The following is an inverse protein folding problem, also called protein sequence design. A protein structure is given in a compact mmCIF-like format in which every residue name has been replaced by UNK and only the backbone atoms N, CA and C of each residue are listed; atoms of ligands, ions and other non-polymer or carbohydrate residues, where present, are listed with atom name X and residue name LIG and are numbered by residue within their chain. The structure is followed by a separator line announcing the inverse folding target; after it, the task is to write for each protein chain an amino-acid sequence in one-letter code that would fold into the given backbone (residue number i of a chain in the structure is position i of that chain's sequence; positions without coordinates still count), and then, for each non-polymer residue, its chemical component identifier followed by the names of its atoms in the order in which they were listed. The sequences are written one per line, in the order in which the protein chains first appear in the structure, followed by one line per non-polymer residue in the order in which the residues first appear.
data_IF_262535614970
#
_entry.id   IF_262535614970
#
_cell.length_a   1.000
_cell.length_b   1.000
_cell.length_c   1.000
_cell.angle_alpha   90.00
_cell.angle_beta   90.00
_cell.angle_gamma   90.00
#
_symmetry.space_group_name_H-M   'P 1'
#
loop_
_entity.id
_entity.type
_entity.pdbx_description
1 polymer ?
#
# COMPACT_ATOMS: atom_id res chain seq x y z
N UNK A 1 22.64 -9.61 -13.02
CA UNK A 1 21.54 -10.69 -12.71
C UNK A 1 20.48 -9.65 -12.61
N UNK A 2 19.28 -9.40 -12.93
CA UNK A 2 18.23 -8.40 -13.18
C UNK A 2 17.89 -8.98 -11.60
N UNK A 3 17.16 -8.55 -10.66
CA UNK A 3 17.12 -8.66 -9.36
C UNK A 3 15.07 -9.24 -9.92
N UNK A 4 14.41 -9.92 -9.71
CA UNK A 4 13.15 -10.08 -9.60
C UNK A 4 12.25 -9.31 -8.23
N UNK A 5 12.02 -8.29 -9.03
CA UNK A 5 11.07 -7.50 -8.10
C UNK A 5 10.30 -7.94 -7.15
N UNK A 6 9.70 -7.45 -6.05
CA UNK A 6 9.06 -7.99 -5.10
C UNK A 6 7.91 -7.80 -5.32
N UNK A 7 6.69 -8.19 -5.06
CA UNK A 7 5.27 -7.99 -5.59
C UNK A 7 4.66 -7.93 -3.98
N UNK A 8 4.00 -6.41 -3.89
CA UNK A 8 3.38 -6.28 -2.44
C UNK A 8 1.81 -6.35 -3.10
N UNK A 9 0.96 -6.56 -2.55
CA UNK A 9 -0.69 -6.11 -2.48
C UNK A 9 -1.28 -5.76 -0.89
N UNK A 10 -2.40 -4.57 -0.65
CA UNK A 10 -2.85 -4.06 0.56
C UNK A 10 -4.14 -5.02 -0.29
N UNK A 11 -5.06 -5.91 0.85
CA UNK A 11 -6.01 -6.83 0.51
C UNK A 11 -6.44 -6.88 2.06
N UNK A 12 -8.31 -6.72 1.53
CA UNK A 12 -9.33 -6.76 2.46
C UNK A 12 -10.57 -7.40 1.76
N UNK A 13 -10.92 -8.36 2.79
CA UNK A 13 -12.18 -8.52 1.85
C UNK A 13 -13.71 -7.46 2.01
N UNK A 14 -13.28 -6.35 3.26
CA UNK A 14 -14.01 -5.00 3.21
C UNK A 14 -13.62 -3.76 2.50
N UNK A 15 -14.26 -2.98 1.88
CA UNK A 15 -14.26 -1.70 0.90
C UNK A 15 -13.90 -0.76 2.27
N UNK A 16 -13.46 0.17 1.81
CA UNK A 16 -13.00 1.79 2.78
C UNK A 16 -12.06 1.25 3.91
N UNK A 17 -11.80 0.51 3.94
CA UNK A 17 -10.28 0.13 5.44
C UNK A 17 -8.85 0.58 4.88
N UNK A 18 -8.67 1.38 3.78
CA UNK A 18 -7.65 2.28 3.18
C UNK A 18 -6.60 1.82 2.48
N UNK A 19 -6.69 0.75 1.83
CA UNK A 19 -6.10 0.05 0.97
C UNK A 19 -5.59 0.82 0.06
N UNK A 20 -5.72 1.61 -1.04
CA UNK A 20 -5.38 2.36 -1.95
C UNK A 20 -4.76 3.79 -1.66
N UNK A 21 -5.24 4.07 0.10
CA UNK A 21 -5.07 5.30 0.36
C UNK A 21 -3.46 4.64 1.16
N UNK A 22 -2.94 3.66 1.71
CA UNK A 22 -1.92 3.14 2.01
C UNK A 22 -0.80 2.78 0.98
N UNK A 23 -1.52 2.29 -0.41
CA UNK A 23 -0.81 1.96 -1.09
C UNK A 23 0.26 3.36 -2.11
N UNK A 24 -0.62 4.15 -1.74
CA UNK A 24 -0.58 5.57 -2.32
C UNK A 24 0.64 5.90 -1.69
N UNK A 25 0.56 6.59 -0.65
CA UNK A 25 1.28 6.98 0.52
C UNK A 25 2.83 5.93 0.39
N UNK A 26 2.98 4.86 0.52
CA UNK A 26 3.99 4.43 0.47
C UNK A 26 4.27 4.26 -0.52
N UNK A 27 3.84 3.76 -2.04
CA UNK A 27 4.00 3.70 -3.02
C UNK A 27 5.69 5.08 -3.09
N UNK A 28 5.14 5.89 -3.08
CA UNK A 28 5.44 7.73 -2.95
C UNK A 28 6.88 7.65 -2.31
N UNK A 29 6.12 7.09 -0.69
CA UNK A 29 7.54 7.62 0.51
C UNK A 29 8.68 6.28 0.20
N UNK A 30 8.40 4.69 -0.47
CA UNK A 30 9.49 4.33 -1.23
C UNK A 30 10.47 4.47 -1.96
N UNK A 31 9.38 5.17 -3.21
CA UNK A 31 10.40 5.55 -4.48
C UNK A 31 10.99 6.59 -4.42
N UNK A 32 10.51 7.79 -3.48
CA UNK A 32 11.11 9.43 -3.45
C UNK A 32 11.58 9.47 -1.91
N UNK A 33 11.38 8.90 -0.90
CA UNK A 33 12.06 9.03 0.26
C UNK A 33 13.04 7.79 0.60
N UNK A 34 12.89 6.31 0.32
CA UNK A 34 13.44 5.37 0.41
C UNK A 34 14.45 5.47 -0.85
N UNK A 35 14.50 5.60 -1.76
CA UNK A 35 14.75 5.57 -3.45
C UNK A 35 14.96 4.02 -3.92
N UNK A 36 13.30 3.47 -3.76
CA UNK A 36 13.55 2.21 -4.21
C UNK A 36 12.94 2.69 -6.02
N UNK A 37 13.29 1.68 -6.85
CA UNK A 37 12.32 1.50 -7.97
C UNK A 37 11.29 0.76 -7.70
N UNK A 38 10.03 1.88 -7.91
CA UNK A 38 8.71 1.43 -7.78
C UNK A 38 7.29 1.36 -8.54
N UNK A 39 6.60 0.57 -8.93
CA UNK A 39 5.67 0.36 -9.72
C UNK A 39 4.36 0.41 -9.27
N UNK A 40 2.94 0.42 -9.08
CA UNK A 40 2.00 0.45 -9.15
C UNK A 40 1.15 -0.37 -10.06
N UNK A 41 0.32 -1.26 -9.84
CA UNK A 41 -0.36 -1.74 -10.41
C UNK A 41 -1.77 -1.45 -10.02
N UNK A 42 -2.85 -0.85 -10.46
CA UNK A 42 -4.10 -0.48 -10.11
C UNK A 42 -5.19 -1.69 -10.44
N UNK A 43 -5.65 -2.34 -10.31
CA UNK A 43 -6.38 -3.80 -9.88
C UNK A 43 -7.81 -2.97 -9.72
N UNK A 44 -8.44 -2.57 -9.19
CA UNK A 44 -9.67 -2.14 -8.90
C UNK A 44 -10.89 -1.45 -9.74
N UNK A 45 -10.77 -2.54 -11.19
CA UNK A 45 -11.74 -2.52 -11.94
C UNK A 45 -12.72 -1.70 -11.32
N UNK A 46 -13.83 -0.80 -11.64
CA UNK A 46 -14.30 0.10 -12.19
C UNK A 46 -13.23 1.29 -11.42
N UNK A 47 -13.51 1.52 -10.45
CA UNK A 47 -12.56 1.92 -9.61
C UNK A 47 -10.99 3.21 -9.88
N UNK A 48 -10.25 2.25 -10.06
CA UNK A 48 -8.73 2.86 -10.61
C UNK A 48 -8.88 3.81 -9.74
N UNK A 49 -8.88 3.94 -7.93
CA UNK A 49 -8.62 4.71 -7.27
C UNK A 49 -6.84 5.67 -7.94
N UNK A 50 -6.32 4.54 -7.98
CA UNK A 50 -4.54 5.42 -7.81
C UNK A 50 -4.37 5.55 -9.33
N UNK A 51 -4.75 5.22 -10.47
CA UNK A 51 -4.68 6.04 -11.67
C UNK A 51 -5.75 7.56 -11.55
N UNK A 52 -6.86 7.17 -11.42
CA UNK A 52 -7.71 8.36 -11.06
C UNK A 52 -6.81 9.67 -10.13
N UNK A 53 -6.29 9.38 -8.87
CA UNK A 53 -5.21 10.15 -8.48
C UNK A 53 -4.07 10.88 -9.14
N UNK A 54 -3.69 9.64 -9.46
CA UNK A 54 -2.53 10.60 -10.66
C UNK A 54 -2.78 11.54 -11.68
N UNK A 55 -3.96 11.59 -12.23
CA UNK A 55 -5.00 11.77 -13.27
C UNK A 55 -4.62 13.59 -12.64
N UNK A 56 -5.80 13.34 -11.47
CA UNK A 56 -5.50 15.19 -10.92
C UNK A 56 -4.29 15.21 -9.81
N UNK A 57 -3.35 15.02 -9.07
CA UNK A 57 -2.10 15.03 -9.62
C UNK A 57 -1.61 15.70 -10.79
N UNK A 58 -1.70 14.72 -11.97
CA UNK A 58 -1.22 15.98 -13.00
C UNK A 58 -1.62 17.49 -13.58
N UNK A 59 -3.15 17.50 -13.18
CA UNK A 59 -3.81 18.45 -13.70
C UNK A 59 -3.60 19.90 -12.26
N UNK A 60 -3.33 19.22 -11.32
CA UNK A 60 -3.15 20.28 -9.89
C UNK A 60 -1.69 20.75 -10.62
N UNK A 61 -0.60 19.57 -10.34
CA UNK A 61 0.92 20.57 -10.99
C UNK A 61 0.49 21.55 -11.95
N UNK A 62 0.04 21.32 -12.79
CA UNK A 62 0.10 22.03 -14.14
C UNK A 62 -0.51 23.12 -13.84
N UNK A 63 -1.57 23.53 -12.46
CA UNK A 63 -2.06 24.75 -12.07
C UNK A 63 -1.25 25.56 -10.92
N UNK A 64 -0.21 25.16 -9.95
CA UNK A 64 0.71 25.22 -9.90
C UNK A 64 2.50 25.66 -9.71
N UNK A 65 2.63 26.93 -10.14
CA UNK A 65 4.19 26.98 -9.73
C UNK A 65 4.92 26.79 -9.19
N UNK A 66 4.67 26.51 -7.77
CA UNK A 66 5.20 25.66 -6.43
C UNK A 66 5.50 24.40 -7.00
N UNK A 67 4.69 23.95 -7.45
CA UNK A 67 4.69 22.39 -7.14
C UNK A 67 5.51 22.17 -8.79
N UNK A 68 5.33 22.97 -10.19
CA UNK A 68 5.64 22.75 -10.77
C UNK A 68 7.45 22.74 -10.64
N UNK A 69 8.25 23.75 -9.83
CA UNK A 69 8.88 23.98 -9.14
C UNK A 69 10.18 22.96 -8.55
N UNK A 70 8.97 22.17 -7.58
CA UNK A 70 9.40 21.20 -7.14
C UNK A 70 9.45 19.69 -7.66
N UNK A 71 8.56 19.49 -8.73
CA UNK A 71 9.07 18.72 -9.93
C UNK A 71 10.12 18.77 -10.39
N UNK A 72 10.43 20.25 -11.13
CA UNK A 72 11.66 19.84 -11.45
C UNK A 72 12.70 19.54 -11.23
N UNK A 73 12.64 20.09 -9.79
CA UNK A 73 14.37 19.88 -9.19
C UNK A 73 14.58 18.36 -8.63
N UNK A 74 13.23 17.97 -8.30
CA UNK A 74 13.33 16.39 -8.12
C UNK A 74 14.02 15.42 -9.54
N UNK A 75 13.51 15.70 -10.36
CA UNK A 75 14.05 15.65 -12.16
C UNK A 75 15.50 16.06 -11.96
N UNK A 76 16.01 16.91 -11.67
CA UNK A 76 17.66 17.53 -11.86
C UNK A 76 18.52 16.96 -10.82
N UNK A 77 17.74 17.15 -9.66
CA UNK A 77 18.67 16.44 -8.16
C UNK A 77 19.25 15.04 -8.65
N UNK A 78 18.68 14.24 -9.50
CA UNK A 78 18.85 12.63 -9.71
C UNK A 78 17.64 12.07 -8.67
N UNK A 79 17.09 12.87 -8.22
CA UNK A 79 16.45 12.51 -6.73
C UNK A 79 15.12 11.11 -6.93
N UNK A 80 14.55 11.43 -7.93
CA UNK A 80 13.62 10.23 -8.89
C UNK A 80 12.88 10.54 -9.71
N UNK A 81 12.66 10.21 -10.89
CA UNK A 81 11.72 9.97 -11.96
C UNK A 81 9.98 9.41 -10.98
N UNK A 82 8.79 10.52 -11.52
CA UNK A 82 8.05 9.63 -11.03
C UNK A 82 7.66 8.02 -11.17
N UNK A 83 7.07 7.26 -10.64
CA UNK A 83 6.78 5.89 -10.25
C UNK A 83 5.44 5.66 -11.79
N UNK A 84 5.58 4.97 -12.33
CA UNK A 84 4.31 4.32 -13.40
C UNK A 84 3.26 3.92 -12.59
N UNK A 85 1.95 3.97 -12.97
CA UNK A 85 0.96 3.73 -12.52
C UNK A 85 0.22 3.11 -13.54
N UNK A 86 -0.22 1.77 -13.42
CA UNK A 86 -0.28 1.06 -14.80
C UNK A 86 -2.28 0.32 -14.35
N UNK A 87 -3.27 -0.04 -15.14
CA UNK A 87 -4.28 -0.28 -14.97
C UNK A 87 -4.08 -1.84 -15.30
N UNK A 88 -5.14 -2.29 -14.69
CA UNK A 88 -5.16 -4.30 -15.03
C UNK A 88 -6.18 -4.45 -14.37
N UNK A 89 -6.88 -5.97 -15.03
CA UNK A 89 -7.78 -6.47 -13.85
C UNK A 89 -7.28 -7.19 -12.79
N UNK A 90 -8.21 -7.98 -11.72
CA UNK A 90 -7.28 -8.99 -11.11
C UNK A 90 -6.72 -9.88 -11.84
N UNK A 91 -7.35 -10.82 -13.12
CA UNK A 91 -6.86 -11.62 -13.57
C UNK A 91 -5.71 -11.85 -14.05
N UNK A 92 -5.45 -10.56 -15.09
CA UNK A 92 -4.20 -10.67 -15.75
C UNK A 92 -2.98 -9.48 -14.73
N UNK A 93 -3.39 -9.63 -13.71
CA UNK A 93 -2.44 -8.86 -12.36
C UNK A 93 -0.97 -9.64 -12.56
N UNK A 94 -1.26 -11.02 -12.10
CA UNK A 94 0.35 -11.57 -12.64
C UNK A 94 1.28 -11.66 -13.58
N UNK A 95 0.60 -10.86 -14.84
CA UNK A 95 1.61 -11.00 -15.84
C UNK A 95 1.94 -9.44 -16.07
N UNK A 96 1.85 -8.75 -14.88
CA UNK A 96 2.05 -7.21 -15.23
C UNK A 96 3.20 -7.28 -15.28
N UNK A 97 4.41 -7.74 -14.03
CA UNK A 97 5.32 -7.39 -14.10
C UNK A 97 6.83 -7.99 -15.31
N UNK A 98 6.22 -8.94 -15.79
CA UNK A 98 6.88 -9.01 -17.23
C UNK A 98 6.36 -8.30 -18.46
N UNK A 99 5.58 -7.57 -18.65
CA UNK A 99 5.25 -6.54 -19.46
C UNK A 99 5.74 -5.05 -19.15
N UNK A 100 6.19 -4.87 -17.95
CA UNK A 100 6.66 -3.31 -17.13
C UNK A 100 8.13 -3.32 -18.29
N UNK A 101 8.24 -2.41 -18.63
CA UNK A 101 9.46 -1.60 -19.18
C UNK A 101 10.42 -1.00 -17.84
N UNK A 102 11.42 -1.41 -17.76
CA UNK A 102 12.54 -0.76 -16.76
C UNK A 102 13.04 -2.19 -15.61
N UNK A 103 13.77 -1.74 -14.71
CA UNK A 103 13.87 -3.00 -13.40
C UNK A 103 13.33 -2.17 -12.24
N UNK A 104 12.94 -2.87 -11.57
CA UNK A 104 11.72 -2.69 -10.49
C UNK A 104 12.79 -3.22 -9.09
N UNK A 105 12.53 -2.85 -8.01
CA UNK A 105 12.40 -3.67 -6.69
C UNK A 105 11.82 -3.78 -6.21
N UNK A 106 10.48 -3.02 -6.07
CA UNK A 106 8.96 -3.09 -5.39
C UNK A 106 7.70 -2.65 -6.53
N UNK A 107 6.97 -3.65 -6.41
CA UNK A 107 5.65 -3.82 -7.22
C UNK A 107 4.36 -3.93 -6.34
N UNK A 108 3.58 -2.52 -6.73
CA UNK A 108 2.25 -2.34 -5.75
C UNK A 108 1.63 -2.91 -6.09
N UNK A 109 0.42 -3.83 -5.68
CA UNK A 109 -0.87 -4.01 -6.40
C UNK A 109 -2.21 -3.36 -5.58
N UNK A 110 -3.14 -2.72 -5.95
CA UNK A 110 -4.61 -2.12 -5.14
C UNK A 110 -5.23 -3.13 -5.85
N UNK A 111 -5.55 -3.95 -4.94
CA UNK A 111 -6.50 -4.98 -5.48
C UNK A 111 -7.77 -4.98 -4.85
N UNK A 112 -9.14 -5.29 -5.63
CA UNK A 112 -10.61 -4.84 -5.17
C UNK A 112 -10.67 -5.71 -3.92
N UNK A 113 -11.29 -4.66 -3.22
CA UNK A 113 -12.14 -5.01 -1.82
C UNK A 113 -12.80 -6.28 -1.62
N UNK A 114 -13.37 -6.93 -2.81
CA UNK A 114 -13.93 -7.95 -2.73
C UNK A 114 -12.89 -9.50 -3.04
N UNK A 115 -12.62 -10.27 -2.44
CA UNK A 115 -11.91 -11.47 -2.29
C UNK A 115 -12.75 -12.50 -2.85
N UNK A 116 -13.96 -12.41 -2.97
CA UNK A 116 -14.82 -13.44 -2.97
C UNK A 116 -15.27 -13.56 -4.70
N UNK A 117 -14.21 -13.34 -5.56
CA UNK A 117 -13.78 -13.72 -6.82
C UNK A 117 -12.37 -14.40 -6.83
N UNK A 118 -12.82 -15.69 -7.77
CA UNK A 118 -11.84 -16.26 -7.78
C UNK A 118 -10.45 -15.41 -8.56
N UNK A 119 -10.61 -14.92 -9.38
CA UNK A 119 -9.44 -13.71 -10.23
C UNK A 119 -8.97 -12.52 -8.53
N UNK A 120 -9.83 -12.16 -8.01
CA UNK A 120 -9.39 -11.54 -6.73
C UNK A 120 -8.61 -12.24 -6.16
N UNK A 121 -8.97 -13.36 -5.68
CA UNK A 121 -8.46 -14.25 -5.04
C UNK A 121 -7.10 -14.90 -5.46
N UNK A 122 -6.92 -15.75 -6.95
CA UNK A 122 -5.59 -16.08 -7.59
C UNK A 122 -4.70 -14.84 -7.41
N UNK A 123 -5.43 -13.36 -7.80
CA UNK A 123 -4.42 -12.23 -8.04
C UNK A 123 -3.77 -12.01 -6.36
N UNK A 124 -4.45 -12.93 -5.28
CA UNK A 124 -3.73 -12.85 -4.05
C UNK A 124 -3.04 -13.50 -3.64
N UNK A 125 -2.64 -14.72 -4.20
CA UNK A 125 -1.71 -15.74 -4.02
C UNK A 125 -0.43 -15.44 -5.08
N UNK A 126 -0.41 -14.88 -6.07
CA UNK A 126 0.33 -14.21 -6.66
C UNK A 126 1.11 -13.63 -6.50
N UNK A 127 0.96 -13.03 -5.33
CA UNK A 127 1.56 -11.80 -4.72
C UNK A 127 2.95 -12.40 -4.02
N UNK A 128 4.37 -11.64 -3.61
CA UNK A 128 4.83 -12.45 -2.77
C UNK A 128 4.62 -11.64 -1.22
N UNK A 129 4.19 -10.66 -0.90
CA UNK A 129 3.51 -10.45 0.49
C UNK A 129 1.99 -9.74 0.26
N UNK A 130 1.17 -10.11 1.28
CA UNK A 130 -0.52 -9.25 1.66
C UNK A 130 -0.38 -8.89 3.06
N UNK A 131 -0.48 -7.31 2.42
CA UNK A 131 -0.66 -6.54 4.10
C UNK A 131 -2.42 -6.58 3.93
N UNK A 132 -2.47 -7.18 5.16
CA UNK A 132 -4.24 -6.30 5.21
C UNK A 132 -4.63 -5.58 6.30
N UNK A 133 -5.16 -4.26 5.99
CA UNK A 133 -5.36 -3.21 6.83
C UNK A 133 -6.69 -3.48 7.46
N UNK A 134 -6.88 -3.34 8.88
CA UNK A 134 -7.70 -3.42 10.19
C UNK A 134 -7.77 -2.54 10.46
N UNK A 135 -9.31 -1.99 11.03
CA UNK A 135 -9.59 -0.69 11.23
C UNK A 135 -10.53 -0.88 12.52
N UNK A 136 -11.48 -0.39 13.67
CA UNK A 136 -11.83 -0.55 14.82
C UNK A 136 -13.13 -0.68 14.74
N UNK A 137 -13.77 -1.09 13.38
CA UNK A 137 -15.10 -2.27 13.09
C UNK A 137 -15.51 -3.40 13.42
N UNK A 138 -16.30 -3.92 14.42
CA UNK A 138 -16.16 -5.37 14.45
C UNK A 138 -16.71 -6.04 12.99
N UNK A 139 -17.13 -6.06 12.19
CA UNK A 139 -17.70 -6.85 11.12
C UNK A 139 -16.49 -6.18 10.22
N UNK A 140 -15.17 -5.15 9.93
CA UNK A 140 -14.07 -5.44 9.08
C UNK A 140 -13.18 -6.79 10.15
N UNK A 141 -13.02 -6.61 11.32
CA UNK A 141 -12.23 -7.26 12.13
C UNK A 141 -12.54 -8.71 11.45
N UNK A 142 -13.67 -8.79 12.31
CA UNK A 142 -14.09 -10.38 11.87
C UNK A 142 -13.90 -11.00 10.32
N UNK A 143 -14.25 -9.83 9.13
CA UNK A 143 -14.00 -10.42 7.67
C UNK A 143 -12.37 -10.79 7.40
N UNK A 144 -12.04 -9.34 8.19
CA UNK A 144 -10.14 -9.40 8.00
C UNK A 144 -9.47 -10.71 8.27
N UNK A 145 -9.73 -11.14 10.15
CA UNK A 145 -9.46 -12.53 10.07
C UNK A 145 -9.75 -13.89 9.72
N UNK A 146 -11.17 -14.08 9.08
CA UNK A 146 -11.82 -15.16 8.26
C UNK A 146 -11.23 -15.18 6.71
N UNK A 147 -10.46 -13.89 6.20
CA UNK A 147 -9.82 -13.81 4.91
C UNK A 147 -8.79 -14.10 5.01
N UNK A 148 -7.71 -13.87 6.06
CA UNK A 148 -5.87 -14.04 6.44
C UNK A 148 -5.87 -15.38 6.85
N UNK A 149 -6.87 -15.89 7.45
CA UNK A 149 -6.97 -17.44 8.00
C UNK A 149 -7.33 -18.23 6.92
N UNK A 150 -7.90 -17.81 5.91
CA UNK A 150 -8.63 -19.13 4.88
C UNK A 150 -6.80 -18.52 3.72
N UNK A 151 -6.29 -17.58 3.60
CA UNK A 151 -5.18 -17.36 2.65
C UNK A 151 -4.01 -18.13 3.39
N UNK A 152 -3.55 -18.00 4.58
CA UNK A 152 -2.67 -18.78 5.78
C UNK A 152 -3.29 -20.36 5.47
N UNK A 153 -4.35 -21.01 5.60
CA UNK A 153 -4.32 -22.13 5.52
C UNK A 153 -3.82 -22.62 4.01
N UNK A 154 -4.35 -22.00 2.71
CA UNK A 154 -3.74 -21.90 1.47
C UNK A 154 -2.43 -22.17 1.27
N UNK A 155 -2.02 -21.35 1.88
CA UNK A 155 -0.09 -21.21 2.07
C UNK A 155 0.42 -22.37 2.56
N UNK A 156 -0.14 -22.81 3.95
CA UNK A 156 0.26 -23.61 4.10
C UNK A 156 0.10 -25.46 3.71
N UNK A 157 -0.86 -25.29 2.50
CA UNK A 157 -0.97 -26.58 1.62
C UNK A 157 -0.36 -26.45 0.67
N UNK A 158 -0.01 -25.51 0.45
CA UNK A 158 0.43 -24.86 -1.26
C UNK A 158 1.87 -24.10 -1.10
N UNK A 159 3.08 -25.30 -0.63
CA UNK A 159 3.85 -24.20 -0.22
C UNK A 159 5.02 -24.10 -1.46
N UNK A 160 4.56 -24.69 -2.20
CA UNK A 160 4.89 -23.62 -4.06
C UNK A 160 4.37 -22.76 -4.32
N UNK A 161 3.20 -21.76 -3.82
CA UNK A 161 2.73 -20.56 -3.82
C UNK A 161 3.51 -19.67 -3.62
N UNK A 162 3.74 -18.68 -4.43
CA UNK A 162 4.55 -17.46 -4.75
C UNK A 162 4.12 -16.76 -3.37
N UNK A 163 3.52 -16.84 -2.47
CA UNK A 163 2.79 -16.03 -1.69
C UNK A 163 3.36 -16.67 -0.40
N UNK A 164 4.78 -15.65 0.41
CA UNK A 164 5.72 -15.87 1.46
C UNK A 164 4.74 -15.84 2.59
N UNK A 165 4.43 -14.29 2.37
CA UNK A 165 3.76 -14.10 4.11
C UNK A 165 2.65 -13.04 3.64
N UNK A 166 1.88 -13.56 4.94
CA UNK A 166 0.13 -12.39 5.06
C UNK A 166 0.33 -12.12 6.43
N UNK A 167 -0.05 -10.63 6.67
CA UNK A 167 0.20 -10.08 7.65
C UNK A 167 -1.11 -8.86 8.19
N UNK A 168 -1.38 -8.64 9.24
CA UNK A 168 -2.32 -7.63 9.40
C UNK A 168 -1.76 -7.07 9.96
N UNK A 169 -2.31 -5.29 9.41
CA UNK A 169 -2.16 -4.41 10.58
C UNK A 169 -3.09 -3.88 10.58
N UNK A 170 -2.84 -2.43 11.69
CA UNK A 170 -4.15 -1.73 12.41
C UNK A 170 -3.76 -0.56 11.54
N UNK A 171 -5.25 0.29 10.96
CA UNK A 171 -5.14 1.58 10.31
C UNK A 171 -5.92 2.36 10.73
N UNK A 172 -5.55 3.18 10.74
CA UNK A 172 -7.27 4.55 11.38
C UNK A 172 -7.19 4.24 13.27
N UNK A 173 -6.14 4.60 13.80
CA UNK A 173 -6.12 4.18 14.99
C UNK A 173 -5.91 5.38 15.66
N UNK A 174 -6.93 5.41 16.73
CA UNK A 174 -7.18 6.86 17.49
C UNK A 174 -6.07 6.27 18.92
N UNK A 175 -5.70 7.27 19.32
CA UNK A 175 -4.71 7.31 20.33
C UNK A 175 -5.40 7.41 22.02
N UNK A 176 -6.87 7.49 21.71
CA UNK A 176 -7.78 7.40 23.21
C UNK A 176 -8.19 6.16 23.59
N UNK A 177 -8.83 6.26 22.65
CA UNK A 177 -9.80 4.85 22.63
C UNK A 177 -9.31 3.24 22.35
N UNK A 178 -8.79 3.36 21.23
CA UNK A 178 -8.33 1.65 20.59
C UNK A 178 -7.67 0.95 21.41
N UNK A 179 -7.04 1.05 22.54
CA UNK A 179 -6.27 0.34 23.61
C UNK A 179 -6.71 -0.89 23.74
N UNK A 180 -7.48 -0.60 24.19
CA UNK A 180 -8.59 -2.24 25.06
C UNK A 180 -8.64 -3.35 23.88
N UNK A 181 -9.32 -2.40 22.52
CA UNK A 181 -9.60 -3.88 21.57
C UNK A 181 -8.07 -3.78 20.37
N UNK A 182 -7.18 -2.95 20.30
CA UNK A 182 -5.95 -3.21 19.78
C UNK A 182 -5.39 -4.46 20.71
N UNK A 183 -5.65 -4.53 22.35
CA UNK A 183 -4.86 -5.66 23.24
C UNK A 183 -5.87 -6.59 22.89
N UNK A 184 -7.11 -6.51 23.08
CA UNK A 184 -7.91 -7.94 22.78
C UNK A 184 -7.49 -8.94 21.48
N UNK A 185 -8.04 -7.48 20.33
CA UNK A 185 -7.81 -8.51 19.47
C UNK A 185 -6.71 -8.52 18.92
N UNK A 186 -5.33 -8.59 19.13
CA UNK A 186 -4.12 -8.57 18.78
C UNK A 186 -3.78 -10.13 20.16
N UNK A 187 -4.30 -10.24 20.75
CA UNK A 187 -4.49 -11.84 21.67
C UNK A 187 -5.22 -12.61 20.86
N UNK A 188 -5.94 -12.33 20.37
CA UNK A 188 -6.80 -13.14 19.30
C UNK A 188 -5.88 -13.48 17.82
N UNK A 189 -5.53 -12.67 17.54
CA UNK A 189 -4.38 -12.38 16.08
C UNK A 189 -3.59 -13.92 16.36
N UNK A 190 -2.81 -13.39 17.39
CA UNK A 190 -1.79 -14.14 18.00
C UNK A 190 -2.35 -15.95 18.50
N UNK A 191 -3.22 -16.10 19.03
CA UNK A 191 -3.70 -17.35 19.06
C UNK A 191 -4.24 -18.25 18.17
N UNK A 192 -4.28 -17.27 17.45
CA UNK A 192 -4.68 -17.97 15.34
C UNK A 192 -3.57 -18.29 15.15
N UNK A 193 -2.46 -18.14 15.63
CA UNK A 193 -1.22 -18.19 14.88
C UNK A 193 -0.91 -16.89 13.67
N UNK A 194 -1.97 -16.08 13.35
CA UNK A 194 -1.75 -14.65 12.19
C UNK A 194 -0.52 -14.13 13.45
N UNK A 195 -0.12 -13.44 12.13
CA UNK A 195 1.21 -12.50 12.12
C UNK A 195 0.48 -10.96 11.61
N UNK A 196 0.88 -10.09 12.79
CA UNK A 196 0.38 -8.71 12.78
C UNK A 196 2.16 -7.88 13.13
N UNK A 197 1.54 -6.43 12.41
CA UNK A 197 2.50 -5.30 12.54
C UNK A 197 2.57 -5.18 14.06
N UNK A 198 3.92 -4.61 14.65
CA UNK A 198 4.04 -4.11 15.59
C UNK A 198 3.67 -2.26 15.92
N UNK A 199 3.87 -1.68 14.30
CA UNK A 199 3.38 -0.62 14.32
C UNK A 199 1.98 -0.47 13.88
N UNK A 200 1.46 0.80 14.09
CA UNK A 200 -0.13 0.79 13.63
C UNK A 200 0.01 2.21 13.10
N UNK A 201 -1.07 2.54 11.79
CA UNK A 201 -1.02 3.42 11.55
C UNK A 201 -2.18 4.52 11.80
N UNK A 202 -2.09 5.79 12.37
CA UNK A 202 -3.35 6.65 12.84
C UNK A 202 -3.90 7.31 12.16
N UNK A 203 -5.47 7.43 13.06
CA UNK A 203 -6.36 8.15 12.34
C UNK A 203 -5.99 9.23 11.66
N UNK A 204 -4.88 10.19 10.84
CA UNK A 204 -4.63 11.94 10.99
C UNK A 204 -5.60 11.59 9.51
N UNK A 205 -5.79 13.18 9.53
CA UNK A 205 -6.12 13.57 8.22
C UNK A 205 -5.14 13.78 7.26
N UNK A 206 -4.14 14.04 7.62
CA UNK A 206 -3.23 14.13 7.01
C UNK A 206 -2.91 12.98 5.53
N UNK A 207 -3.34 11.61 5.39
CA UNK A 207 -3.26 10.63 4.74
C UNK A 207 -4.50 11.10 3.84
N UNK A 208 -5.29 11.82 3.88
CA UNK A 208 -6.12 12.08 2.65
C UNK A 208 -5.58 13.50 2.17
N UNK A 209 -4.61 14.44 2.65
CA UNK A 209 -3.88 15.68 1.94
C UNK A 209 -3.59 14.92 0.60
N UNK A 210 -4.47 15.57 -0.53
CA UNK A 210 -3.91 15.36 -1.77
C UNK A 210 -3.19 16.64 -2.26
N UNK A 211 -2.35 16.89 -3.33
CA UNK A 211 -1.47 18.15 -3.60
C UNK A 211 -2.79 18.74 -4.02
N UNK A 212 -3.22 20.06 -3.75
CA UNK A 212 -3.93 21.00 -4.37
C UNK A 212 -3.32 22.38 -4.97
N UNK A 213 -3.49 23.15 -6.00
CA UNK A 213 -2.74 24.25 -6.51
C UNK A 213 -2.65 25.42 -5.24
N UNK A 214 -3.58 25.45 -4.52
CA UNK A 214 -3.39 26.51 -3.13
C UNK A 214 -2.69 26.33 -2.40
N UNK A 215 -2.19 25.37 -1.88
CA UNK A 215 -1.33 24.34 -0.84
C UNK A 215 -0.08 23.97 -1.31
N UNK A 216 0.63 24.20 0.10
CA UNK A 216 2.45 24.09 -0.45
C UNK A 216 2.33 23.04 0.35
N UNK A 217 1.65 22.18 1.02
CA UNK A 217 1.86 20.66 1.54
C UNK A 217 0.75 20.03 1.04
N UNK A 218 1.55 18.67 0.68
CA UNK A 218 0.58 17.51 0.41
C UNK A 218 1.18 16.37 1.02
N UNK A 219 0.41 15.16 1.15
CA UNK A 219 0.82 13.65 1.50
C UNK A 219 0.54 12.51 1.04
N UNK A 220 -0.44 12.87 0.61
CA UNK A 220 -0.90 11.58 -0.57
C UNK A 220 -1.00 11.72 -2.03
N UNK A 221 0.03 12.04 -2.48
CA UNK A 221 0.56 12.77 -3.71
C UNK A 221 1.56 11.60 -4.82
N UNK A 222 1.41 11.08 -5.59
CA UNK A 222 1.41 10.68 -6.71
C UNK A 222 3.00 11.01 -7.90
N UNK A 223 3.11 12.18 -7.33
CA UNK A 223 4.33 12.60 -8.24
C UNK A 223 5.23 12.92 -7.53
N UNK A 224 5.42 13.43 -6.30
CA UNK A 224 6.26 14.12 -4.93
C UNK A 224 6.13 13.18 -4.15
N UNK A 225 7.80 13.20 -2.93
CA UNK A 225 7.62 12.85 -1.55
C UNK A 225 6.16 13.42 -0.72
N UNK A 226 5.95 12.61 0.20
CA UNK A 226 5.00 13.35 1.15
C UNK A 226 5.75 14.47 1.88
N UNK A 227 5.36 15.65 1.83
CA UNK A 227 5.98 17.22 2.73
C UNK A 227 6.40 16.62 3.98
N UNK A 228 7.45 16.79 4.20
CA UNK A 228 8.67 16.88 5.68
C UNK A 228 7.37 17.16 6.83
N UNK A 229 7.11 18.19 6.99
CA UNK A 229 6.22 18.42 8.15
C UNK A 229 5.21 17.59 8.23
N UNK A 230 4.45 17.06 7.00
CA UNK A 230 3.24 16.21 7.51
C UNK A 230 4.27 14.66 7.47
N UNK A 231 4.94 14.44 7.05
CA UNK A 231 5.77 13.02 7.90
C UNK A 231 5.94 12.35 8.57
N UNK A 232 6.84 13.97 9.64
CA UNK A 232 6.57 13.57 10.48
C UNK A 232 5.57 13.76 11.80
N UNK A 233 5.90 12.50 12.59
CA UNK A 233 4.42 11.70 13.68
C UNK A 233 3.57 11.22 12.71
N UNK A 234 3.76 10.77 11.51
CA UNK A 234 2.49 10.13 10.73
C UNK A 234 2.84 8.62 11.20
N UNK A 235 3.59 8.17 12.01
CA UNK A 235 3.92 6.83 11.71
C UNK A 235 4.47 6.16 10.47
N UNK A 236 4.01 7.04 9.44
CA UNK A 236 4.26 6.09 7.97
C UNK A 236 5.66 5.79 8.17
N UNK A 237 6.94 6.28 8.26
CA UNK A 237 8.09 5.67 8.35
C UNK A 237 8.66 4.65 8.96
N UNK A 238 7.81 4.68 10.17
CA UNK A 238 7.97 3.46 11.42
C UNK A 238 7.27 2.13 10.74
N UNK A 239 6.24 2.16 10.06
CA UNK A 239 5.36 1.37 9.30
C UNK A 239 6.01 0.82 8.05
N UNK A 240 7.17 2.04 7.33
CA UNK A 240 7.40 1.93 5.87
C UNK A 240 8.61 0.56 6.37
N UNK A 241 9.51 1.13 7.72
CA UNK A 241 10.63 0.42 8.00
C UNK A 241 10.38 -1.00 8.30
N UNK A 242 9.41 -1.46 9.25
CA UNK A 242 8.79 -2.76 9.85
C UNK A 242 8.73 -3.90 8.19
N UNK A 243 7.66 -2.53 7.91
CA UNK A 243 7.31 -3.61 6.07
C UNK A 243 8.62 -4.07 5.72
N UNK A 244 9.65 -2.97 5.34
CA UNK A 244 10.86 -3.06 4.84
C UNK A 244 11.51 -3.82 5.29
N UNK A 245 11.61 -4.76 6.39
CA UNK A 245 12.14 -5.50 7.21
C UNK A 245 11.87 -7.01 7.00
N UNK A 246 10.03 -6.54 6.57
CA UNK A 246 9.58 -8.14 6.17
C UNK A 246 9.78 -8.42 4.39
N UNK A 247 9.89 -7.66 3.79
CA UNK A 247 9.96 -8.05 2.48
C UNK A 247 11.24 -7.73 2.11
N UNK A 248 12.24 -7.25 2.57
CA UNK A 248 14.00 -7.68 2.11
C UNK A 248 14.37 -8.03 3.05
N UNK A 249 14.37 -9.23 3.80
CA UNK A 249 14.72 -9.94 5.03
C UNK A 249 16.42 -10.07 4.34
N UNK A 250 17.26 -9.88 4.82
CA UNK A 250 18.71 -9.68 4.59
C UNK A 250 19.72 -10.91 4.79
#
# INVERSE_FOLDING_TARGET
MNKRPILVAFSNQKGGVGKSTVTAVLASYFNYVRGLKVAVVDCDYPQFSLEKLRGRDLKNLEKSEYHQRLFCRQFEDGSRKAYPIVTSTPESAAEIPGKLEGDYDLIFFDLPGTVNSRGVFESVMNMDFIFTPIVKDRMVMQSSLSFVSTVQDFIGQHPEAPLKDIRLFWNRMDSRTSKELYVMYNAIVLRMGLKVFETVLPDLERFNKEMTPSSRQHFRCTLLPPSESLLKDSRLEAFAQEMERIIFPG
#
